data_IF_973579925634
#
_entry.id   IF_973579925634
#
_cell.length_a   1.000
_cell.length_b   1.000
_cell.length_c   1.000
_cell.angle_alpha   90.00
_cell.angle_beta   90.00
_cell.angle_gamma   90.00
#
_symmetry.space_group_name_H-M   'P 1'
#
loop_
_entity.id
_entity.type
_entity.pdbx_description
1 polymer ?
#
# COMPACT_ATOMS: atom_id res chain seq x y z
N UNK A 1 20.61 4.29 -3.39
CA UNK A 1 20.10 3.10 -4.32
C UNK A 1 18.37 2.81 -3.21
N UNK A 2 18.73 2.64 -2.19
CA UNK A 2 17.65 2.15 -1.08
C UNK A 2 16.45 2.81 -1.36
N UNK A 3 16.55 4.29 -1.35
CA UNK A 3 15.29 5.31 -1.42
C UNK A 3 14.76 5.28 -2.77
N UNK A 4 14.97 4.69 -3.68
CA UNK A 4 14.05 4.52 -4.62
C UNK A 4 13.46 3.18 -4.51
N UNK A 5 14.20 2.24 -3.90
CA UNK A 5 13.55 0.43 -4.11
C UNK A 5 12.41 1.17 -2.82
N UNK A 6 12.30 1.13 -1.88
CA UNK A 6 11.01 1.79 -0.89
C UNK A 6 10.46 2.63 -1.61
N UNK A 7 10.25 3.68 -1.99
CA UNK A 7 9.78 4.39 -2.81
C UNK A 7 8.77 3.52 -4.05
N UNK A 8 9.54 3.31 -4.78
CA UNK A 8 8.36 1.91 -5.76
C UNK A 8 7.75 0.54 -5.23
N UNK A 9 8.78 0.08 -4.03
CA UNK A 9 7.76 -0.65 -3.37
C UNK A 9 6.37 -0.48 -3.00
N UNK A 10 6.49 0.68 -2.70
CA UNK A 10 5.27 1.70 -1.84
C UNK A 10 4.23 1.68 -2.94
N UNK A 11 4.46 2.40 -4.41
CA UNK A 11 3.62 2.42 -5.08
C UNK A 11 3.64 1.47 -5.88
N UNK A 12 4.09 0.42 -5.91
CA UNK A 12 3.37 -1.14 -6.11
C UNK A 12 2.22 -1.59 -5.57
N UNK A 13 2.17 -1.24 -4.26
CA UNK A 13 0.98 -1.37 -3.30
C UNK A 13 -0.36 -1.04 -3.90
N UNK A 14 -0.08 0.59 -3.96
CA UNK A 14 -1.10 1.82 -4.15
C UNK A 14 -1.32 1.31 -5.77
N UNK A 15 -0.68 0.90 -6.88
CA UNK A 15 -1.06 0.41 -8.20
C UNK A 15 -2.07 -1.25 -7.62
N UNK A 16 -1.40 -2.23 -7.23
CA UNK A 16 -1.96 -3.19 -7.15
C UNK A 16 -3.98 -3.18 -6.62
N UNK A 17 -3.79 -2.61 -5.60
CA UNK A 17 -4.99 -1.93 -4.80
C UNK A 17 -5.70 -0.95 -5.52
N UNK A 18 -5.42 -0.17 -6.56
CA UNK A 18 -6.52 0.15 -7.43
C UNK A 18 -6.96 -0.95 -8.72
N UNK A 19 -5.75 -1.51 -9.11
CA UNK A 19 -5.75 -2.52 -10.02
C UNK A 19 -7.30 -3.60 -9.23
N UNK A 20 -7.18 -3.96 -7.98
CA UNK A 20 -8.32 -4.89 -7.55
C UNK A 20 -9.45 -3.99 -7.37
N UNK A 21 -9.16 -2.49 -7.17
CA UNK A 21 -10.81 -1.61 -6.72
C UNK A 21 -11.32 -2.08 -8.08
N UNK A 22 -10.66 -1.37 -9.26
CA UNK A 22 -10.82 -1.75 -10.74
C UNK A 22 -11.91 -2.91 -10.97
N UNK A 23 -11.30 -3.82 -10.28
CA UNK A 23 -11.73 -5.18 -10.93
C UNK A 23 -13.12 -5.27 -10.02
N UNK A 24 -12.93 -5.07 -8.55
CA UNK A 24 -14.14 -5.59 -7.62
C UNK A 24 -15.63 -4.45 -7.56
N UNK A 25 -15.38 -3.45 -8.29
CA UNK A 25 -16.45 -2.71 -8.83
C UNK A 25 -16.72 -2.53 -10.17
N UNK A 26 -16.31 -3.38 -11.34
CA UNK A 26 -16.50 -3.70 -12.87
C UNK A 26 -16.14 -2.58 -13.48
N UNK A 27 -14.77 -1.51 -13.28
CA UNK A 27 -14.98 -0.32 -13.94
C UNK A 27 -13.65 0.04 -14.40
N UNK A 28 -13.25 0.66 -15.79
CA UNK A 28 -11.96 1.40 -16.00
C UNK A 28 -11.43 2.70 -15.22
N UNK A 29 -10.54 2.51 -13.92
CA UNK A 29 -10.51 3.99 -13.16
C UNK A 29 -9.53 4.89 -14.07
N UNK A 30 -9.81 4.76 -15.79
CA UNK A 30 -9.70 5.96 -16.58
C UNK A 30 -10.82 6.39 -17.30
N UNK A 31 -12.10 6.18 -17.19
CA UNK A 31 -13.04 6.08 -17.49
C UNK A 31 -13.48 8.16 -17.66
N UNK A 32 -14.56 8.18 -18.54
CA UNK A 32 -14.81 9.70 -18.52
C UNK A 32 -15.36 10.74 -17.07
N UNK A 33 -15.86 10.09 -15.61
CA UNK A 33 -16.80 10.21 -15.00
C UNK A 33 -15.52 11.02 -13.97
N UNK A 34 -15.31 12.49 -14.22
CA UNK A 34 -14.61 12.97 -13.70
C UNK A 34 -14.47 13.05 -11.93
N UNK A 35 -16.12 12.77 -11.48
CA UNK A 35 -16.18 12.57 -10.32
C UNK A 35 -15.69 11.50 -9.33
N UNK A 36 -16.18 10.07 -10.27
CA UNK A 36 -15.81 8.98 -9.59
C UNK A 36 -14.56 8.45 -9.27
N UNK A 37 -13.48 9.36 -10.57
CA UNK A 37 -11.93 8.95 -10.59
C UNK A 37 -11.55 10.09 -9.19
N UNK A 38 -12.37 11.28 -8.73
CA UNK A 38 -11.85 11.59 -7.30
C UNK A 38 -11.83 10.59 -6.11
N UNK A 39 -12.47 9.78 -6.08
CA UNK A 39 -12.55 8.46 -5.17
C UNK A 39 -11.41 7.74 -5.19
N UNK A 40 -11.04 7.46 -6.28
CA UNK A 40 -9.14 6.67 -6.57
C UNK A 40 -8.37 7.79 -6.96
N UNK A 41 -8.27 9.10 -6.71
CA UNK A 41 -6.89 9.85 -6.69
C UNK A 41 -6.86 10.12 -5.09
N UNK A 42 -6.29 9.03 -4.71
CA UNK A 42 -5.94 9.31 -3.23
C UNK A 42 -3.97 7.87 -3.50
N UNK A 43 -3.71 8.63 -2.53
CA UNK A 43 -2.53 7.65 -2.40
C UNK A 43 -2.01 6.94 -0.93
N UNK A 44 -3.52 7.08 0.01
CA UNK A 44 -3.81 6.30 1.04
C UNK A 44 -4.20 4.94 0.97
N UNK A 45 -2.86 3.98 1.33
CA UNK A 45 -3.26 2.81 1.03
C UNK A 45 -4.41 2.18 2.05
N UNK A 46 -4.54 2.85 3.41
CA UNK A 46 -6.15 2.60 4.25
C UNK A 46 -7.33 3.01 3.20
N UNK A 47 -7.84 3.74 2.74
CA UNK A 47 -8.79 4.29 1.78
C UNK A 47 -8.22 2.98 0.69
N UNK A 48 -7.70 2.91 0.15
CA UNK A 48 -7.83 1.86 -1.49
C UNK A 48 -8.06 0.24 -0.97
N UNK A 49 -7.41 -0.05 0.33
CA UNK A 49 -8.61 -1.60 0.82
C UNK A 49 -9.26 -1.23 0.56
N UNK A 50 -10.19 -0.29 1.07
CA UNK A 50 -11.75 -0.10 1.32
C UNK A 50 -12.15 -0.22 0.20
N UNK A 51 -11.53 0.61 -0.42
CA UNK A 51 -12.20 0.78 -2.30
C UNK A 51 -12.22 -0.90 -2.79
N UNK A 52 -11.05 -1.67 -2.47
CA UNK A 52 -10.98 -2.94 -2.91
C UNK A 52 -11.69 -3.91 -2.60
N UNK A 53 -12.44 -3.70 -1.56
CA UNK A 53 -13.33 -4.17 -0.50
C UNK A 53 -12.55 -5.35 0.15
N UNK A 54 -11.26 -4.94 0.55
CA UNK A 54 -10.34 -6.18 1.62
C UNK A 54 -10.38 -6.24 3.10
N UNK A 55 -11.24 -4.57 3.39
CA UNK A 55 -10.80 -5.01 4.97
C UNK A 55 -11.28 -5.92 5.52
N UNK A 56 -12.38 -6.61 5.19
CA UNK A 56 -13.19 -7.74 6.17
C UNK A 56 -11.97 -9.01 6.32
N UNK A 57 -11.65 -9.35 4.86
CA UNK A 57 -10.64 -10.03 4.39
C UNK A 57 -9.39 -9.84 4.79
N UNK A 58 -8.49 -8.54 5.07
CA UNK A 58 -7.54 -8.54 5.57
C UNK A 58 -7.66 -8.35 7.25
N UNK A 59 -8.71 -8.06 7.57
CA UNK A 59 -8.94 -8.06 9.24
C UNK A 59 -8.65 -9.35 9.50
N UNK A 60 -9.43 -10.32 8.90
CA UNK A 60 -9.71 -11.51 9.51
C UNK A 60 -8.36 -12.45 9.48
N UNK A 61 -7.69 -11.98 8.61
CA UNK A 61 -6.64 -12.71 8.22
C UNK A 61 -5.32 -11.79 8.82
N UNK A 62 -4.95 -11.55 9.62
CA UNK A 62 -4.80 -10.61 10.49
C UNK A 62 -4.71 -11.25 11.52
N UNK A 63 -6.15 -11.28 12.20
CA UNK A 63 -5.91 -11.54 13.28
C UNK A 63 -5.76 -13.29 13.63
N UNK A 64 -5.35 -13.89 12.45
CA UNK A 64 -5.17 -14.98 12.59
C UNK A 64 -3.78 -15.35 12.16
N UNK A 65 -2.60 -14.01 11.33
CA UNK A 65 -1.48 -14.08 11.38
C UNK A 65 -0.94 -12.67 11.68
N UNK A 66 -0.26 -13.11 13.33
CA UNK A 66 0.58 -11.93 13.43
C UNK A 66 1.70 -11.47 13.06
N UNK A 67 3.05 -12.19 12.31
CA UNK A 67 3.79 -11.34 11.74
C UNK A 67 3.03 -10.84 10.01
N UNK A 68 1.87 -11.43 9.71
CA UNK A 68 1.48 -10.68 8.78
C UNK A 68 0.82 -9.14 8.89
N UNK A 69 0.42 -9.26 9.82
CA UNK A 69 -0.29 -8.01 10.22
C UNK A 69 0.72 -6.90 10.86
N UNK A 70 2.23 -7.12 11.52
CA UNK A 70 3.08 -6.13 11.66
C UNK A 70 3.68 -5.55 10.09
N UNK A 71 3.72 -6.76 9.03
CA UNK A 71 4.42 -6.27 7.67
C UNK A 71 3.19 -5.62 7.18
N UNK A 72 1.73 -5.84 7.23
CA UNK A 72 1.00 -4.80 6.39
C UNK A 72 0.68 -3.53 7.37
N UNK A 73 1.19 -3.21 8.96
CA UNK A 73 0.88 -2.46 9.28
C UNK A 73 1.77 -1.15 8.82
N UNK A 74 3.03 -1.37 8.27
CA UNK A 74 4.07 -0.49 7.92
C UNK A 74 3.71 0.50 7.09
N UNK A 75 2.62 0.35 5.95
CA UNK A 75 2.24 0.93 4.95
C UNK A 75 0.76 1.06 5.09
N UNK A 76 -0.16 0.26 5.93
CA UNK A 76 -1.88 0.64 6.14
C UNK A 76 -1.71 2.00 6.99
N UNK A 77 -1.26 1.74 8.31
CA UNK A 77 -1.28 2.70 9.33
C UNK A 77 0.46 2.95 9.67
N UNK A 78 0.75 3.97 8.89
CA UNK A 78 1.88 4.46 9.48
C UNK A 78 2.29 4.52 10.39
N UNK A 79 3.32 4.89 11.75
CA UNK A 79 3.36 5.79 12.99
C UNK A 79 3.26 7.04 12.67
N UNK A 80 2.38 7.93 13.27
CA UNK A 80 2.29 9.32 13.32
C UNK A 80 3.39 10.16 13.56
N UNK A 81 4.60 9.41 14.08
CA UNK A 81 5.90 9.70 15.35
C UNK A 81 6.48 9.62 14.39
N UNK A 82 7.29 10.31 13.00
CA UNK A 82 8.84 9.51 12.55
C UNK A 82 9.15 10.91 11.86
N UNK A 83 9.75 11.33 12.74
CA UNK A 83 10.94 11.69 12.27
C UNK A 83 12.15 11.01 12.17
N UNK A 84 11.76 9.49 12.29
CA UNK A 84 13.24 9.08 11.58
C UNK A 84 11.76 8.03 10.93
N UNK A 85 12.37 7.82 9.79
CA UNK A 85 11.61 6.48 9.18
C UNK A 85 10.90 5.43 9.08
N UNK A 86 9.11 5.50 8.31
CA UNK A 86 8.26 4.90 9.12
C UNK A 86 7.25 5.16 8.17
N UNK A 87 6.98 5.99 7.17
CA UNK A 87 5.39 5.61 6.58
C UNK A 87 5.55 6.14 5.32
N UNK A 88 5.72 4.97 4.50
CA UNK A 88 5.51 5.63 2.96
C UNK A 88 4.03 6.36 2.79
N UNK A 89 4.87 7.20 1.76
CA UNK A 89 4.23 8.51 1.60
C UNK A 89 4.24 8.95 0.11
N UNK A 90 3.50 9.36 -0.43
CA UNK A 90 3.85 9.89 -2.06
C UNK A 90 4.86 11.20 -1.76
N UNK A 91 5.04 11.84 -0.91
CA UNK A 91 6.15 13.05 -0.62
C UNK A 91 7.59 12.46 0.00
N UNK A 92 7.72 11.35 -0.28
CA UNK A 92 9.17 10.80 0.34
C UNK A 92 9.44 10.85 -1.56
N UNK A 93 8.85 10.92 -2.20
CA UNK A 93 9.58 11.16 -3.85
C UNK A 93 10.14 12.45 -3.55
N UNK A 94 10.04 13.91 -3.04
CA UNK A 94 10.41 14.89 -2.73
C UNK A 94 11.52 15.40 -2.07
N UNK A 95 11.09 14.42 -1.00
CA UNK A 95 11.95 14.41 0.57
C UNK A 95 13.00 13.37 0.24
N UNK A 96 13.76 12.83 -0.40
CA UNK A 96 14.10 11.68 -0.63
C UNK A 96 15.49 11.98 0.66
N UNK A 97 14.90 11.38 1.82
CA UNK A 97 15.80 11.40 2.68
C UNK A 97 16.70 9.96 2.66
N UNK A 98 17.85 9.87 3.46
CA UNK A 98 18.83 9.06 3.51
C UNK A 98 18.29 7.54 3.78
N UNK A 99 17.84 6.97 3.03
CA UNK A 99 17.19 5.65 3.70
C UNK A 99 18.08 4.13 3.95
N UNK A 100 18.40 3.82 5.01
CA UNK A 100 18.86 2.73 5.46
C UNK A 100 18.77 1.56 4.51
N UNK A 101 19.52 0.72 3.56
CA UNK A 101 19.26 -0.29 3.07
C UNK A 101 18.70 -1.97 3.64
N UNK A 102 19.26 -2.16 4.88
CA UNK A 102 18.12 -2.79 5.51
C UNK A 102 16.91 -2.30 5.78
N UNK A 103 16.75 -1.41 5.67
CA UNK A 103 14.96 -0.74 6.00
C UNK A 103 14.46 -0.98 4.68
N UNK A 104 15.25 -0.47 3.43
CA UNK A 104 14.39 -0.98 2.12
C UNK A 104 14.53 -2.42 1.83
N UNK A 105 15.46 -2.90 2.12
CA UNK A 105 15.15 -4.39 2.21
C UNK A 105 13.72 -4.79 2.30
N UNK A 106 13.96 -4.84 4.60
CA UNK A 106 12.70 -5.24 4.82
C UNK A 106 11.43 -5.14 4.12
N UNK A 107 11.01 -3.70 3.44
CA UNK A 107 9.75 -3.04 3.58
C UNK A 107 9.59 -4.24 2.24
N UNK A 108 10.80 -3.89 1.29
CA UNK A 108 10.07 -4.72 -0.02
C UNK A 108 9.88 -6.18 0.11
N UNK A 109 10.83 -6.72 1.25
CA UNK A 109 9.98 -8.24 1.48
C UNK A 109 9.08 -8.18 2.21
N UNK A 110 8.13 -7.48 2.91
CA UNK A 110 6.73 -7.26 3.46
C UNK A 110 6.06 -6.61 2.19
N UNK A 111 6.57 -5.46 1.39
CA UNK A 111 5.55 -6.08 0.24
C UNK A 111 4.99 -6.73 -0.92
N UNK A 112 6.18 -7.77 -0.41
CA UNK A 112 6.28 -9.04 -1.29
C UNK A 112 4.97 -9.80 -0.97
N UNK A 113 5.10 -9.74 0.39
CA UNK A 113 4.56 -10.70 1.39
C UNK A 113 2.83 -10.42 1.25
N UNK A 114 2.50 -8.56 1.06
CA UNK A 114 1.24 -8.65 0.95
C UNK A 114 0.57 -9.03 -0.21
N UNK A 115 1.51 -8.17 -1.46
CA UNK A 115 1.19 -8.73 -2.58
C UNK A 115 1.40 -10.18 -3.53
N UNK A 116 1.38 -11.15 -2.63
CA UNK A 116 1.03 -12.27 -2.63
C UNK A 116 0.27 -12.82 -1.96
N UNK A 117 0.11 -12.18 -0.61
CA UNK A 117 -1.68 -12.15 -0.10
C UNK A 117 -3.19 -11.69 -0.91
N UNK A 118 -2.30 -10.40 -1.97
CA UNK A 118 -3.45 -10.11 -2.79
C UNK A 118 -3.68 -10.89 -3.62
N UNK A 119 -2.66 -11.45 -4.01
CA UNK A 119 -3.24 -12.64 -5.48
C UNK A 119 -3.73 -14.03 -5.29
N UNK A 120 -4.20 -14.22 -3.58
CA UNK A 120 -5.12 -14.89 -3.52
C UNK A 120 -6.54 -14.48 -3.32
N UNK A 121 -6.70 -13.46 -3.12
CA UNK A 121 -8.05 -12.60 -2.76
C UNK A 121 -8.64 -11.47 -3.55
N UNK A 122 -7.94 -11.37 -4.25
CA UNK A 122 -8.42 -10.45 -6.02
C UNK A 122 -9.26 -11.80 -7.25
#
# INVERSE_FOLDING_TARGET
MSEGAFYLAGYAVECALKAVACKTLDIEIFNQNAEINKGFKTHRIDHLIVLAGLSNKLSAYCSLNGPFQVAVNEFVNPPTNVQTWGAWTEEARYNMNPCNPAVATTFVSNVETFITWLKNHW
#
